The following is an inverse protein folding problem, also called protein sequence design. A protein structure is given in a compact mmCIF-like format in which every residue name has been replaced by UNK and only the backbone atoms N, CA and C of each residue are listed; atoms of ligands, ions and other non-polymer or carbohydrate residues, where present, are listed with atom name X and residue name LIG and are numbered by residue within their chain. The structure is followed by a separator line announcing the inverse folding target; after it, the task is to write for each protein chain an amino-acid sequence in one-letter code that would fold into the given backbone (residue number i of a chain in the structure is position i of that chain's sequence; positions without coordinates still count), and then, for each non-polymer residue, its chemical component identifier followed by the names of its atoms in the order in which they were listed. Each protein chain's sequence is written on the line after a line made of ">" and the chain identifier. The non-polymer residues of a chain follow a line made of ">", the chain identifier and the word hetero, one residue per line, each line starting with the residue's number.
data_IF_116534779097
#
_entry.id   IF_116534779097
#
_cell.length_a   1.000
_cell.length_b   1.000
_cell.length_c   1.000
_cell.angle_alpha   90.00
_cell.angle_beta   90.00
_cell.angle_gamma   90.00
#
_symmetry.space_group_name_H-M   'P 1'
#
loop_
_entity.id
_entity.type
_entity.pdbx_description
1 polymer ?
#
# COMPACT_ATOMS: atom_id res chain seq x y z
N UNK A 1 11.81 -19.98 4.72
CA UNK A 1 10.46 -18.84 4.99
C UNK A 1 10.24 -19.19 3.63
N UNK A 2 9.71 -20.66 2.87
CA UNK A 2 9.44 -20.65 0.94
C UNK A 2 8.12 -20.13 1.33
N UNK A 3 8.06 -18.66 0.53
CA UNK A 3 6.83 -18.51 0.15
C UNK A 3 6.40 -19.34 -1.35
N UNK A 4 4.77 -20.29 -0.75
CA UNK A 4 4.18 -20.78 -1.80
C UNK A 4 3.92 -19.88 -2.70
N UNK A 5 4.39 -19.87 -4.22
CA UNK A 5 4.13 -19.09 -4.99
C UNK A 5 2.23 -19.72 -5.52
N UNK A 6 1.51 -19.05 -4.75
CA UNK A 6 0.55 -19.04 -5.21
C UNK A 6 0.32 -18.55 -6.31
N UNK A 7 -0.82 -19.29 -7.32
CA UNK A 7 -1.22 -18.91 -8.69
C UNK A 7 -1.85 -17.97 -8.91
N UNK A 8 -1.47 -16.99 -8.74
CA UNK A 8 -2.59 -15.89 -8.87
C UNK A 8 -3.28 -15.55 -9.92
N UNK A 9 -2.96 -16.24 -11.26
CA UNK A 9 -4.00 -16.13 -12.21
C UNK A 9 -5.22 -17.09 -12.35
N UNK A 10 -4.95 -17.89 -11.29
CA UNK A 10 -6.68 -18.49 -11.31
C UNK A 10 -7.50 -17.74 -10.29
N UNK A 11 -7.28 -17.41 -9.47
CA UNK A 11 -8.03 -15.99 -8.73
C UNK A 11 -8.37 -15.11 -9.69
N UNK A 12 -7.91 -14.55 -10.15
CA UNK A 12 -7.55 -12.96 -11.20
C UNK A 12 -8.91 -13.67 -12.31
N UNK A 13 -8.52 -14.58 -12.80
CA UNK A 13 -9.66 -15.29 -13.86
C UNK A 13 -10.79 -15.11 -13.41
N UNK A 14 -11.06 -16.32 -11.83
CA UNK A 14 -12.41 -16.68 -11.20
C UNK A 14 -13.34 -14.98 -10.91
N UNK A 15 -12.45 -13.96 -10.80
CA UNK A 15 -12.85 -12.02 -10.41
C UNK A 15 -13.20 -11.94 -11.81
N UNK A 16 -13.18 -12.39 -12.95
CA UNK A 16 -13.49 -11.81 -14.09
C UNK A 16 -12.84 -11.21 -14.60
N UNK A 17 -11.03 -11.18 -14.42
CA UNK A 17 -10.19 -9.66 -14.60
C UNK A 17 -9.40 -10.45 -15.60
N UNK A 18 -8.61 -9.28 -16.33
CA UNK A 18 -7.82 -10.11 -17.32
C UNK A 18 -6.73 -10.04 -16.49
N UNK A 19 -5.96 -11.19 -16.61
CA UNK A 19 -4.67 -11.72 -16.04
C UNK A 19 -3.66 -10.88 -17.10
N UNK A 20 -2.94 -9.80 -16.29
CA UNK A 20 -1.38 -9.22 -16.90
C UNK A 20 -0.43 -9.14 -15.92
N UNK A 21 0.49 -8.78 -16.34
CA UNK A 21 1.55 -8.71 -15.28
C UNK A 21 1.29 -7.61 -14.30
N UNK A 22 0.06 -6.81 -14.16
CA UNK A 22 -0.12 -5.59 -13.83
C UNK A 22 -1.71 -6.14 -12.41
N UNK A 23 -1.74 -7.43 -12.51
CA UNK A 23 -3.31 -7.91 -11.75
C UNK A 23 -2.72 -8.96 -11.37
N UNK A 24 -1.06 -9.53 -10.93
CA UNK A 24 -1.02 -10.69 -9.84
C UNK A 24 -0.57 -10.32 -8.60
N UNK A 25 0.39 -10.88 -7.70
CA UNK A 25 1.03 -10.38 -6.57
C UNK A 25 1.40 -9.11 -6.48
N UNK A 26 1.83 -8.57 -7.52
CA UNK A 26 2.71 -7.26 -7.72
C UNK A 26 1.61 -6.06 -7.31
N UNK A 27 0.75 -6.66 -7.81
CA UNK A 27 -0.94 -5.75 -7.69
C UNK A 27 -1.90 -5.52 -6.58
N UNK A 28 -1.69 -7.08 -5.83
CA UNK A 28 -1.93 -6.98 -4.57
C UNK A 28 -0.70 -5.97 -3.66
N UNK A 29 0.06 -6.65 -3.27
CA UNK A 29 1.45 -5.39 -3.05
C UNK A 29 1.44 -4.18 -2.91
N UNK A 30 0.64 -3.41 -4.03
CA UNK A 30 0.51 -2.23 -4.50
C UNK A 30 -0.75 -1.94 -3.64
N UNK A 31 -1.55 -2.78 -4.21
CA UNK A 31 -2.82 -2.53 -3.25
C UNK A 31 -3.35 -1.98 -1.73
N UNK A 32 -2.27 -3.16 -1.08
CA UNK A 32 -2.10 -3.32 0.37
C UNK A 32 -1.46 -2.09 0.85
N UNK A 33 -0.35 -1.83 0.13
CA UNK A 33 0.67 -0.44 0.86
C UNK A 33 -0.06 0.78 0.07
N UNK A 34 -1.23 1.22 -0.93
CA UNK A 34 -1.90 1.87 -0.78
C UNK A 34 -2.84 2.15 0.23
N UNK A 35 -3.79 1.52 0.07
CA UNK A 35 -4.95 1.28 1.23
C UNK A 35 -4.06 1.78 2.74
N UNK A 36 -3.19 1.42 3.22
CA UNK A 36 -2.22 1.23 4.80
C UNK A 36 -2.05 3.12 4.74
N UNK A 37 -1.42 3.61 3.46
CA UNK A 37 -1.07 4.69 3.28
C UNK A 37 -2.22 5.93 3.33
N UNK A 38 -3.40 5.35 2.89
CA UNK A 38 -4.66 6.09 3.04
C UNK A 38 -5.23 6.05 4.38
N UNK A 39 -4.70 5.11 4.93
CA UNK A 39 -5.12 5.05 6.64
C UNK A 39 -4.34 6.39 7.36
N UNK A 40 -3.31 6.22 6.30
CA UNK A 40 -1.95 7.71 7.73
C UNK A 40 -1.07 6.29 8.60
N UNK A 41 -1.03 5.04 7.89
CA UNK A 41 0.34 4.24 8.24
C UNK A 41 1.49 4.92 7.91
N UNK A 42 2.97 4.57 8.53
CA UNK A 42 4.25 5.68 8.61
C UNK A 42 4.85 4.54 7.73
N UNK A 43 5.49 5.26 6.78
CA UNK A 43 6.40 4.93 5.75
C UNK A 43 7.47 3.80 6.50
N UNK A 44 7.86 4.01 7.06
CA UNK A 44 8.94 3.15 8.59
C UNK A 44 8.29 1.81 8.34
N UNK A 45 7.05 1.65 8.98
CA UNK A 45 6.25 0.55 9.00
C UNK A 45 6.06 -0.22 8.21
N UNK A 46 5.18 0.27 7.45
CA UNK A 46 5.17 -0.19 5.56
C UNK A 46 6.71 -0.60 4.74
N UNK A 47 7.71 -0.40 5.46
CA UNK A 47 9.15 -0.54 4.91
C UNK A 47 9.42 -1.89 5.61
N UNK A 48 9.06 -2.19 6.72
CA UNK A 48 8.90 -3.16 7.41
C UNK A 48 8.02 -4.47 6.96
N UNK A 49 6.91 -3.95 6.37
CA UNK A 49 5.82 -4.99 6.53
C UNK A 49 6.22 -5.31 5.12
N UNK A 50 7.19 -4.25 3.82
CA UNK A 50 7.48 -5.07 2.62
C UNK A 50 8.88 -5.68 2.40
N UNK A 51 9.53 -5.78 3.78
CA UNK A 51 10.99 -5.90 3.56
C UNK A 51 11.85 -5.21 2.81
N UNK A 52 11.52 -3.67 2.86
CA UNK A 52 12.38 -3.21 2.39
C UNK A 52 13.49 -2.63 3.68
N UNK A 53 15.09 -2.63 3.38
CA UNK A 53 16.00 -2.26 3.71
C UNK A 53 16.30 -0.98 4.14
N UNK A 54 15.65 0.35 3.13
CA UNK A 54 15.51 1.36 2.98
C UNK A 54 13.83 1.88 2.74
N UNK A 55 13.94 2.61 4.07
CA UNK A 55 12.38 3.12 3.97
C UNK A 55 12.16 4.11 2.40
N UNK A 56 13.12 4.94 2.07
CA UNK A 56 13.40 5.72 1.14
C UNK A 56 13.02 5.43 -0.63
N UNK A 57 12.98 4.14 -0.49
CA UNK A 57 12.07 3.15 -1.37
C UNK A 57 10.88 3.04 -1.51
N UNK A 58 10.53 2.63 -0.51
CA UNK A 58 8.68 3.37 0.17
C UNK A 58 8.32 3.64 -0.33
N UNK A 59 9.22 5.13 0.14
CA UNK A 59 8.31 6.53 -0.10
C UNK A 59 8.67 7.12 -1.29
N UNK A 60 9.53 7.05 -1.93
CA UNK A 60 9.72 7.07 -3.57
C UNK A 60 8.44 6.33 -4.23
N UNK A 61 8.31 4.83 -4.13
CA UNK A 61 6.98 4.89 -5.08
C UNK A 61 6.34 5.24 -4.81
N UNK A 62 5.87 5.26 -3.27
CA UNK A 62 4.17 5.51 -2.79
C UNK A 62 3.97 7.05 -2.18
N UNK A 63 4.84 7.98 -2.58
CA UNK A 63 4.72 9.30 -2.14
C UNK A 63 3.28 9.73 -3.18
N UNK A 64 2.92 9.73 -4.24
CA UNK A 64 2.60 10.44 -4.97
C UNK A 64 0.90 9.77 -4.35
N UNK A 65 0.64 8.57 -3.52
CA UNK A 65 -0.70 8.10 -2.97
C UNK A 65 -1.27 9.11 -1.67
N UNK A 66 -0.07 10.09 -0.84
CA UNK A 66 0.23 10.48 -0.08
C UNK A 66 -0.92 12.24 -0.20
N UNK A 67 -2.06 12.34 0.28
CA UNK A 67 -2.72 13.45 0.51
C UNK A 67 -2.03 14.86 0.55
N UNK A 68 -1.64 16.10 0.47
CA UNK A 68 -0.77 16.93 0.65
C UNK A 68 -0.60 16.67 2.44
N UNK A 69 0.51 16.87 2.73
CA UNK A 69 0.45 16.89 4.43
C UNK A 69 -0.28 18.26 4.88
N UNK A 70 -0.41 19.13 4.14
CA UNK A 70 -1.54 20.02 4.97
C UNK A 70 -3.15 19.77 5.55
N UNK A 71 -3.30 18.61 4.37
CA UNK A 71 -4.77 18.24 4.57
C UNK A 71 -4.49 17.41 5.12
N UNK A 72 -3.90 16.11 5.63
CA UNK A 72 -3.21 15.41 7.11
C UNK A 72 -3.25 16.12 8.03
N UNK A 73 -2.62 16.89 7.83
CA UNK A 73 -2.42 17.58 9.55
C UNK A 73 -3.54 18.60 9.64
N UNK A 74 -4.31 19.11 9.29
CA UNK A 74 -5.63 19.57 9.35
C UNK A 74 -6.95 18.42 9.59
N UNK A 75 -6.86 17.34 9.39
CA UNK A 75 -8.00 16.47 9.82
C UNK A 75 -7.49 15.90 10.67
N UNK A 76 -6.10 15.27 11.16
CA UNK A 76 -5.46 14.80 12.39
C UNK A 76 -6.29 15.90 13.45
N UNK A 77 -5.52 17.40 13.54
CA UNK A 77 -6.25 18.51 14.46
C UNK A 77 -7.69 18.90 14.59
N UNK A 78 -7.97 18.25 13.70
CA UNK A 78 -9.86 18.56 13.70
C UNK A 78 -10.33 17.21 14.39
N UNK A 79 -9.93 16.16 14.15
CA UNK A 79 -10.51 15.37 14.61
C UNK A 79 -9.68 14.99 16.27
N UNK A 80 -8.58 15.58 16.56
CA UNK A 80 -8.08 15.76 17.75
C UNK A 80 -8.91 16.91 18.54
N UNK A 81 -9.63 17.94 17.89
CA UNK A 81 -10.09 19.41 18.64
C UNK A 81 -11.62 18.94 18.88
N UNK A 82 -12.44 17.98 18.11
CA UNK A 82 -13.85 17.59 17.74
C UNK A 82 -14.34 16.41 18.87
N UNK A 83 -13.06 15.78 19.63
CA UNK A 83 -13.01 15.01 20.31
C UNK A 83 -13.42 15.16 21.51
#
# INVERSE_FOLDING_TARGET
>A
MHVVGLDTRAAVEVAGIVSTRATGMHALRHFYTSALLDEGESTKALASYLGHSDPGFTLRVYTHLMPSSEEWTRLAIDDLLNR
#
